data_IF_588336976613
#
_entry.id   IF_588336976613
#
_cell.length_a   1.000
_cell.length_b   1.000
_cell.length_c   1.000
_cell.angle_alpha   90.00
_cell.angle_beta   90.00
_cell.angle_gamma   90.00
#
_symmetry.space_group_name_H-M   'P 1'
#
loop_
_entity.id
_entity.type
_entity.pdbx_description
1 polymer ?
#
# COMPACT_ATOMS: atom_id res chain seq x y z
N UNK A 1 -5.18 2.40 5.91
CA UNK A 1 -6.08 3.06 5.58
C UNK A 1 -6.81 2.05 4.91
N UNK A 2 -6.22 1.73 3.40
CA UNK A 2 -6.84 0.75 2.08
C UNK A 2 -7.69 -0.48 2.97
N UNK A 3 -7.09 -0.94 3.83
CA UNK A 3 -7.37 -2.21 4.81
C UNK A 3 -8.70 -1.89 5.43
N UNK A 4 -8.50 -1.24 6.45
CA UNK A 4 -9.41 -0.28 7.26
C UNK A 4 -10.97 0.13 6.33
N UNK A 5 -10.40 0.89 5.32
CA UNK A 5 -11.48 0.99 4.18
C UNK A 5 -11.94 -0.35 3.87
N UNK A 6 -11.17 -1.12 3.14
CA UNK A 6 -12.07 -2.44 2.77
C UNK A 6 -13.04 -3.10 3.91
N UNK A 7 -12.31 -3.17 5.06
CA UNK A 7 -13.50 -3.88 6.20
C UNK A 7 -14.45 -2.79 6.26
N UNK A 8 -14.41 -1.56 6.06
CA UNK A 8 -15.61 -1.09 6.57
C UNK A 8 -16.87 -1.00 4.90
N UNK A 9 -16.39 -1.40 4.26
CA UNK A 9 -17.27 -1.34 2.63
C UNK A 9 -17.76 -3.25 3.00
N UNK A 10 -16.86 -4.09 3.55
CA UNK A 10 -17.59 -5.42 3.58
C UNK A 10 -18.67 -5.31 4.50
N UNK A 11 -18.03 -4.73 5.69
CA UNK A 11 -19.34 -4.68 6.89
C UNK A 11 -20.25 -4.23 6.45
N UNK A 12 -20.60 -3.04 5.66
CA UNK A 12 -21.19 -1.60 5.20
C UNK A 12 -22.35 -2.76 3.84
N UNK A 13 -21.37 -3.95 3.09
CA UNK A 13 -22.07 -4.40 2.27
C UNK A 13 -22.87 -5.41 2.69
N UNK A 14 -22.64 -6.63 4.10
CA UNK A 14 -22.77 -7.91 4.56
C UNK A 14 -24.46 -6.51 5.65
N UNK A 15 -23.80 -5.92 6.11
CA UNK A 15 -25.01 -5.34 7.00
C UNK A 15 -25.95 -4.64 6.80
N UNK A 16 -25.40 -4.09 5.08
CA UNK A 16 -26.77 -2.75 5.48
C UNK A 16 -26.31 -1.50 5.83
N UNK A 17 -25.59 -1.57 6.87
CA UNK A 17 -25.01 -0.52 6.91
C UNK A 17 -24.30 1.24 6.32
N UNK A 18 -25.17 1.50 5.45
CA UNK A 18 -24.46 2.35 4.56
C UNK A 18 -23.65 3.43 4.94
N UNK A 19 -23.77 4.19 5.96
CA UNK A 19 -22.67 4.70 6.55
C UNK A 19 -21.54 4.70 6.72
N UNK A 20 -21.27 3.34 6.53
CA UNK A 20 -19.62 2.72 6.26
C UNK A 20 -18.92 3.07 5.32
N UNK A 21 -19.52 3.30 4.01
CA UNK A 21 -19.03 3.41 3.05
C UNK A 21 -18.63 4.57 2.31
N UNK A 22 -19.23 5.60 3.49
CA UNK A 22 -18.46 6.84 3.61
C UNK A 22 -17.27 6.66 4.50
N UNK A 23 -17.26 6.28 5.70
CA UNK A 23 -15.95 6.13 5.99
C UNK A 23 -14.62 5.36 5.12
N UNK A 24 -15.04 4.31 4.06
CA UNK A 24 -14.39 3.82 3.52
C UNK A 24 -13.87 4.70 2.15
N UNK A 25 -14.72 5.03 1.89
CA UNK A 25 -14.65 6.92 0.60
C UNK A 25 -13.12 7.64 1.45
N UNK A 26 -13.79 8.28 2.44
CA UNK A 26 -12.53 8.85 2.88
C UNK A 26 -10.98 8.20 3.21
N UNK A 27 -11.08 7.00 3.52
CA UNK A 27 -10.00 6.15 3.82
C UNK A 27 -9.16 6.05 2.71
N UNK A 28 -9.70 5.68 1.43
CA UNK A 28 -9.52 5.47 0.25
C UNK A 28 -8.42 7.08 -0.43
N UNK A 29 -9.53 8.11 -0.04
CA UNK A 29 -8.86 9.08 -0.80
C UNK A 29 -7.50 9.32 0.21
N UNK A 30 -7.80 9.04 1.31
CA UNK A 30 -6.53 9.60 2.22
C UNK A 30 -5.51 8.26 1.49
N UNK A 31 -5.75 7.52 1.46
CA UNK A 31 -4.87 6.28 1.22
C UNK A 31 -3.89 6.57 -0.33
N UNK A 32 -4.98 6.83 -1.19
CA UNK A 32 -4.45 7.38 -2.42
C UNK A 32 -3.50 8.83 -2.29
N UNK A 33 -3.39 9.54 -1.73
CA UNK A 33 -2.76 10.87 -1.57
C UNK A 33 -1.58 10.13 -0.66
N UNK A 34 -1.67 9.19 0.57
CA UNK A 34 -0.50 8.80 0.90
C UNK A 34 0.51 8.17 0.36
N UNK A 35 -0.39 7.16 -0.61
CA UNK A 35 1.08 6.22 -1.04
C UNK A 35 1.90 6.94 -2.07
N UNK A 36 1.63 8.23 -3.03
CA UNK A 36 2.15 8.68 -3.66
C UNK A 36 3.29 9.81 -3.43
N UNK A 37 2.71 9.46 -1.14
CA UNK A 37 3.87 10.56 -0.40
C UNK A 37 4.88 9.39 0.01
N UNK A 38 4.32 8.17 0.42
CA UNK A 38 5.34 6.97 0.86
C UNK A 38 6.26 6.70 -0.34
N UNK A 39 5.71 6.70 -1.55
CA UNK A 39 6.66 6.33 -2.54
C UNK A 39 7.79 7.34 -2.45
N UNK A 40 7.42 8.46 -2.53
CA UNK A 40 8.74 9.28 -2.29
C UNK A 40 9.85 9.65 -1.42
N UNK A 41 9.44 9.08 -0.68
CA UNK A 41 10.22 9.11 0.78
C UNK A 41 10.80 7.83 0.31
N UNK A 42 10.56 6.83 0.17
CA UNK A 42 11.01 5.09 -0.39
C UNK A 42 12.39 5.41 -1.13
N UNK A 43 12.12 6.38 -2.38
CA UNK A 43 12.55 6.24 -2.95
C UNK A 43 14.02 6.97 -2.68
N UNK A 44 13.72 7.69 -2.40
CA UNK A 44 14.74 8.44 -1.16
C UNK A 44 15.46 8.04 -0.51
N UNK A 45 15.19 7.09 0.33
CA UNK A 45 15.78 6.13 1.43
C UNK A 45 16.09 4.95 0.91
N UNK A 46 15.48 4.53 -0.39
CA UNK A 46 16.47 3.55 -1.51
C UNK A 46 17.95 3.73 -1.58
N UNK A 47 17.75 4.98 -2.24
CA UNK A 47 18.63 5.67 -2.83
C UNK A 47 19.94 5.44 -2.12
N UNK A 48 19.97 6.04 -0.59
CA UNK A 48 20.65 6.28 0.69
C UNK A 48 21.20 4.65 1.48
N UNK A 49 20.37 3.79 1.01
CA UNK A 49 20.52 2.58 2.00
C UNK A 49 21.38 2.06 1.40
N UNK A 50 21.81 2.14 -0.17
CA UNK A 50 22.82 1.36 -1.02
C UNK A 50 23.17 0.28 -0.61
N UNK A 51 21.83 -1.09 -1.06
CA UNK A 51 21.48 -1.57 -0.87
C UNK A 51 22.36 -3.20 -1.34
N UNK A 52 22.59 -3.85 -0.33
CA UNK A 52 23.68 -5.25 -0.26
C UNK A 52 23.00 -6.47 -1.33
N UNK A 53 23.92 -6.78 -1.89
CA UNK A 53 22.92 -8.30 -2.81
C UNK A 53 21.61 -9.14 -2.34
N UNK A 54 22.11 -9.43 -1.05
CA UNK A 54 21.21 -10.16 -0.52
C UNK A 54 19.65 -9.35 -0.26
N UNK A 55 19.63 -8.08 -0.34
CA UNK A 55 18.36 -7.37 -0.27
C UNK A 55 17.63 -6.63 -1.52
N UNK A 56 18.44 -6.43 -2.60
CA UNK A 56 18.27 -6.20 -3.99
C UNK A 56 16.96 -6.73 -4.60
N UNK A 57 16.88 -8.04 -4.13
CA UNK A 57 15.47 -9.08 -5.03
C UNK A 57 14.31 -8.13 -4.32
N UNK A 58 14.01 -7.91 -2.94
CA UNK A 58 13.27 -7.82 -2.25
C UNK A 58 13.25 -6.56 -2.69
N UNK A 59 14.23 -5.48 -2.31
CA UNK A 59 13.43 -3.94 -2.74
C UNK A 59 12.99 -3.76 -4.08
N UNK A 60 13.58 -4.15 -4.77
CA UNK A 60 13.19 -4.51 -6.21
C UNK A 60 11.62 -4.68 -6.48
N UNK A 61 11.31 -5.81 -5.91
CA UNK A 61 10.21 -6.28 -5.95
C UNK A 61 9.24 -5.55 -5.00
N UNK A 62 9.60 -5.21 -3.90
CA UNK A 62 8.59 -3.93 -3.19
C UNK A 62 8.74 -2.63 -4.13
N UNK A 63 9.30 -2.15 -4.92
CA UNK A 63 9.29 -0.71 -5.57
C UNK A 63 8.30 -1.12 -6.26
N UNK A 64 8.47 -1.83 -7.36
CA UNK A 64 7.65 -2.33 -8.31
C UNK A 64 6.42 -2.29 -7.90
N UNK A 65 6.07 -3.39 -6.92
CA UNK A 65 4.79 -3.25 -6.35
C UNK A 65 4.03 -2.05 -6.12
N UNK A 66 5.28 -1.65 -5.30
CA UNK A 66 4.65 0.10 -4.92
C UNK A 66 4.13 1.09 -5.90
N UNK A 67 4.87 1.35 -6.71
CA UNK A 67 4.78 1.90 -7.89
C UNK A 67 3.43 1.46 -8.38
N UNK A 68 2.74 0.32 -9.02
CA UNK A 68 1.90 -0.22 -9.49
C UNK A 68 0.85 0.04 -8.35
N UNK A 69 0.72 -0.41 -7.45
CA UNK A 69 -0.14 0.04 -6.54
C UNK A 69 -0.59 1.19 -6.16
N UNK A 70 0.01 1.97 -6.45
CA UNK A 70 -0.07 3.83 -6.87
C UNK A 70 -1.32 4.02 -7.69
N UNK A 71 -0.84 3.06 -8.74
CA UNK A 71 -1.78 3.24 -9.72
C UNK A 71 -2.82 2.70 -9.53
N UNK A 72 -3.14 1.29 -9.34
CA UNK A 72 -4.06 0.66 -8.98
C UNK A 72 -5.01 1.29 -7.77
N UNK A 73 -4.60 1.91 -6.77
CA UNK A 73 -5.49 2.44 -5.48
C UNK A 73 -5.49 3.60 -6.31
N UNK A 74 -5.58 4.79 -7.26
CA UNK A 74 -6.07 5.60 -7.98
C UNK A 74 -6.92 5.27 -8.54
N UNK A 75 -6.90 4.53 -9.72
CA UNK A 75 -7.71 3.99 -10.09
C UNK A 75 -9.37 2.91 -9.38
N UNK A 76 -8.67 2.57 -8.63
CA UNK A 76 -9.88 2.18 -7.62
C UNK A 76 -10.38 2.97 -7.06
N UNK A 77 -9.95 4.01 -7.02
CA UNK A 77 -10.48 5.06 -5.83
C UNK A 77 -11.40 6.12 -6.94
N UNK A 78 -10.60 6.13 -8.01
CA UNK A 78 -11.38 7.06 -9.26
C UNK A 78 -12.95 6.23 -9.83
N UNK A 79 -13.05 4.79 -9.44
CA UNK A 79 -13.96 4.23 -9.49
C UNK A 79 -15.03 4.02 -8.72
N UNK A 80 -14.48 3.84 -7.18
CA UNK A 80 -15.38 4.12 -6.57
C UNK A 80 -16.19 6.14 -6.30
N UNK A 81 -15.63 6.28 -7.12
CA UNK A 81 -15.50 8.09 -7.05
C UNK A 81 -17.29 7.92 -8.39
N UNK A 82 -17.33 7.30 -9.40
CA UNK A 82 -18.12 7.28 -10.56
C UNK A 82 -19.17 5.95 -9.50
N UNK A 83 -19.07 5.30 -9.01
CA UNK A 83 -19.74 4.18 -8.09
C UNK A 83 -20.64 5.71 -7.08
N UNK A 84 -19.65 6.16 -6.24
CA UNK A 84 -20.75 7.30 -5.28
C UNK A 84 -21.62 8.25 -6.32
N UNK A 85 -21.01 8.50 -7.18
CA UNK A 85 -21.76 9.98 -7.80
C UNK A 85 -22.96 9.49 -8.47
N UNK A 86 -23.00 7.79 -8.61
CA UNK A 86 -24.42 7.50 -9.15
C UNK A 86 -25.50 7.15 -8.15
N UNK A 87 -24.69 6.25 -6.61
CA UNK A 87 -25.54 6.16 -5.72
C UNK A 87 -24.32 5.96 -4.26
N UNK A 88 -24.46 6.63 -2.94
CA UNK A 88 -23.80 6.60 -2.30
C UNK A 88 -24.03 5.20 -1.23
N UNK A 89 -25.56 4.67 -1.30
CA UNK A 89 -26.07 3.73 -0.68
C UNK A 89 -25.75 2.32 -1.27
N UNK A 90 -24.91 1.74 -2.31
CA UNK A 90 -24.92 0.54 -3.12
C UNK A 90 -23.47 0.86 -3.77
N UNK A 91 -22.80 -0.40 -2.98
CA UNK A 91 -21.78 -0.90 -3.92
C UNK A 91 -21.98 -2.59 -4.54
N UNK A 92 -21.32 -2.32 -5.73
CA UNK A 92 -21.53 -4.03 -6.63
C UNK A 92 -20.47 -5.02 -6.19
N UNK A 93 -21.24 -6.21 -5.98
CA UNK A 93 -20.26 -6.99 -6.00
C UNK A 93 -18.57 -7.07 -6.15
N UNK A 94 -18.69 -6.51 -7.29
CA UNK A 94 -17.21 -6.55 -8.46
C UNK A 94 -16.23 -5.58 -7.68
N UNK A 95 -16.93 -4.38 -7.16
CA UNK A 95 -16.46 -3.73 -6.43
C UNK A 95 -15.91 -4.21 -5.27
N UNK A 96 -16.82 -4.93 -4.34
CA UNK A 96 -15.60 -6.08 -3.34
C UNK A 96 -15.04 -6.99 -3.47
N UNK A 97 -15.13 -7.63 -4.70
CA UNK A 97 -14.54 -8.57 -5.16
C UNK A 97 -12.55 -8.05 -5.52
N UNK A 98 -12.63 -7.19 -6.14
CA UNK A 98 -11.39 -6.03 -6.44
C UNK A 98 -10.67 -5.35 -4.78
N UNK A 99 -11.79 -5.66 -4.08
CA UNK A 99 -11.24 -4.73 -2.95
C UNK A 99 -10.44 -6.11 -2.37
N UNK A 100 -10.85 -7.25 -2.06
CA UNK A 100 -10.49 -8.58 -1.50
C UNK A 100 -8.89 -8.60 -2.20
N UNK A 101 -9.00 -8.28 -3.70
CA UNK A 101 -7.55 -8.59 -4.39
C UNK A 101 -6.42 -7.46 -4.32
N UNK A 102 -6.95 -6.03 -4.10
CA UNK A 102 -6.29 -5.20 -3.64
C UNK A 102 -5.84 -5.23 -2.38
N UNK A 103 -6.55 -5.77 -1.07
CA UNK A 103 -6.21 -6.24 0.18
C UNK A 103 -5.13 -7.09 0.12
N UNK A 104 -5.31 -8.29 -0.77
CA UNK A 104 -3.80 -9.02 -1.10
C UNK A 104 -2.64 -8.81 -1.26
N UNK A 105 -2.70 -8.17 -2.47
CA UNK A 105 -1.72 -6.93 -2.52
C UNK A 105 -0.82 -5.81 -1.78
N UNK A 106 -1.83 -5.67 -1.26
CA UNK A 106 -1.21 -4.32 0.12
C UNK A 106 -1.14 -5.12 0.70
N UNK A 107 -1.14 -6.61 1.47
CA UNK A 107 -0.71 -7.50 2.34
C UNK A 107 0.80 -7.99 1.99
N UNK A 108 1.19 -8.29 0.35
CA UNK A 108 2.26 -8.85 0.03
C UNK A 108 3.52 -7.68 -0.21
N UNK A 109 2.63 -6.01 -0.30
CA UNK A 109 3.52 -4.82 -0.17
C UNK A 109 4.10 -4.82 1.34
N UNK A 110 3.29 -5.11 2.12
CA UNK A 110 3.63 -4.38 3.97
C UNK A 110 4.60 -6.01 4.02
N UNK A 111 4.33 -7.15 4.07
CA UNK A 111 5.55 -8.63 4.26
C UNK A 111 6.89 -7.78 3.66
N UNK A 112 6.50 -7.54 2.36
CA UNK A 112 7.73 -6.67 1.67
C UNK A 112 8.98 -6.13 2.24
N UNK A 113 7.93 -4.63 2.36
CA UNK A 113 8.41 -3.69 3.37
C UNK A 113 9.09 -4.12 4.79
N UNK A 114 8.41 -5.24 5.37
CA UNK A 114 8.67 -5.50 6.86
C UNK A 114 10.37 -6.39 6.76
N UNK A 115 10.28 -7.19 5.67
CA UNK A 115 11.91 -7.76 5.45
C UNK A 115 12.69 -7.04 4.87
N UNK A 116 12.66 -6.27 4.61
CA UNK A 116 13.65 -5.04 4.00
C UNK A 116 14.04 -4.21 5.53
N UNK A 117 12.93 -3.76 6.54
CA UNK A 117 13.38 -3.56 7.87
C UNK A 117 13.89 -4.27 8.69
N UNK A 118 13.41 -5.24 8.86
CA UNK A 118 13.36 -6.37 10.06
C UNK A 118 14.54 -7.53 10.04
N UNK A 119 14.48 -7.61 8.61
CA UNK A 119 15.35 -9.16 8.27
C UNK A 119 16.65 -8.31 7.68
N UNK A 120 16.51 -7.71 6.49
CA UNK A 120 17.70 -7.00 6.12
C UNK A 120 18.21 -5.74 6.82
N UNK A 121 17.57 -5.29 7.61
CA UNK A 121 18.13 -4.23 8.15
C UNK A 121 18.34 -2.78 7.73
N UNK A 122 17.72 -2.97 6.46
CA UNK A 122 17.79 -1.64 5.85
C UNK A 122 17.01 -0.33 6.26
N UNK A 123 17.57 0.66 6.59
CA UNK A 123 17.33 1.80 7.34
C UNK A 123 17.18 2.06 8.88
N UNK A 124 18.14 0.79 9.34
CA UNK A 124 18.87 1.14 10.09
C UNK A 124 20.37 1.67 10.66
N UNK A 125 20.77 2.55 11.15
CA UNK A 125 21.84 3.33 11.20
C UNK A 125 23.33 2.33 11.59
N UNK A 126 23.00 1.18 12.18
CA UNK A 126 24.25 0.26 12.31
C UNK A 126 24.56 -0.81 10.78
N UNK A 127 23.14 -0.87 10.54
CA UNK A 127 23.49 -1.60 8.86
C UNK A 127 24.14 -0.40 8.18
N UNK A 128 23.78 0.37 7.82
CA UNK A 128 24.12 2.03 7.09
C UNK A 128 25.49 1.85 7.33
N UNK A 129 26.35 2.56 8.73
CA UNK A 129 27.11 2.50 9.19
C UNK A 129 27.79 1.26 8.85
N UNK A 130 27.57 0.04 8.62
CA UNK A 130 28.31 -1.19 8.07
C UNK A 130 28.50 -1.20 7.29
N UNK A 131 27.55 -0.68 5.67
CA UNK A 131 27.89 -0.69 4.54
C UNK A 131 29.01 0.45 4.31
N UNK A 132 29.21 1.56 4.79
CA UNK A 132 30.01 2.97 4.82
C UNK A 132 30.93 2.28 4.66
N UNK A 133 31.18 1.72 5.86
CA UNK A 133 32.53 1.26 6.43
C UNK A 133 33.45 0.05 5.44
N UNK A 134 32.19 -0.50 4.85
CA UNK A 134 32.70 -1.77 3.89
C UNK A 134 32.52 -2.71 4.43
N UNK A 135 31.96 -3.22 5.73
CA UNK A 135 31.88 -4.40 6.69
C UNK A 135 30.93 -5.43 5.82
N UNK A 136 30.13 -5.21 5.27
CA UNK A 136 29.04 -5.44 4.17
C UNK A 136 29.35 -5.39 2.67
N UNK A 137 29.18 -6.38 2.08
CA UNK A 137 29.61 -6.31 0.21
C UNK A 137 28.36 -5.65 -0.28
#
# INVERSE_FOLDING_TARGET
>A
MVLFAFVCDLIGYLTGKTRLFEVSWWNMCVATVAIFVAIIFGQFEAGLAKPYDLAKSVLNLHTLIGWSLSGIIAAITAWRYVLRSKNPHKLPFHYIAAGVILTGIVGVQVYLGDELVWVYGLHTVPVVEAVKDGLLP
#
